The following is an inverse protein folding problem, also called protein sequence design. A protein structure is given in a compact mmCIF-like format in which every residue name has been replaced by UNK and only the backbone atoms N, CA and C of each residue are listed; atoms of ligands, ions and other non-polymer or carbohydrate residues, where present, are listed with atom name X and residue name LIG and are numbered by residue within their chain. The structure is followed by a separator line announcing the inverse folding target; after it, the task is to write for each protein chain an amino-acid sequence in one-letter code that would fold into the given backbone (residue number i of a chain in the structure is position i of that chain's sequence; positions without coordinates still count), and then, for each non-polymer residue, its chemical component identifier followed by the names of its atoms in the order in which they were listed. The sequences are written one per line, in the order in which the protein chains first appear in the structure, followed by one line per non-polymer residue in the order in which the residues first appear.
data_IF_496209500536
#
_entry.id   IF_496209500536
#
_cell.length_a   1.000
_cell.length_b   1.000
_cell.length_c   1.000
_cell.angle_alpha   90.00
_cell.angle_beta   90.00
_cell.angle_gamma   90.00
#
_symmetry.space_group_name_H-M   'P 1'
#
loop_
_entity.id
_entity.type
_entity.pdbx_description
1 polymer ?
#
# COMPACT_ATOMS: atom_id res chain seq x y z
N UNK A 1 -67.32 -8.61 14.43
CA UNK A 1 -66.20 -8.32 14.78
C UNK A 1 -65.15 -8.57 13.54
N UNK A 2 -64.73 -7.98 12.49
CA UNK A 2 -63.75 -7.53 11.26
C UNK A 2 -62.25 -7.27 11.83
N UNK A 3 -61.57 -7.91 11.75
CA UNK A 3 -60.01 -7.54 11.76
C UNK A 3 -60.03 -7.03 10.61
N UNK A 4 -59.77 -5.94 11.01
CA UNK A 4 -58.28 -5.08 9.90
C UNK A 4 -56.93 -5.43 10.17
N UNK A 5 -56.18 -6.25 9.40
CA UNK A 5 -55.03 -6.61 9.17
C UNK A 5 -54.10 -5.55 8.33
N UNK A 6 -53.56 -4.86 8.79
CA UNK A 6 -52.77 -3.28 8.38
C UNK A 6 -51.33 -4.11 7.94
N UNK A 7 -50.74 -4.32 6.59
CA UNK A 7 -49.91 -4.81 6.14
C UNK A 7 -48.76 -3.15 6.05
N UNK A 8 -48.10 -3.26 7.20
CA UNK A 8 -47.06 -2.76 6.94
C UNK A 8 -45.94 -2.63 5.91
N UNK A 9 -45.55 -2.17 4.47
CA UNK A 9 -44.88 -2.17 3.20
C UNK A 9 -43.80 -1.41 3.80
N UNK A 10 -42.63 -2.63 4.22
CA UNK A 10 -41.30 -1.78 4.43
C UNK A 10 -40.93 -1.67 3.17
N UNK A 11 -40.57 0.00 2.67
CA UNK A 11 -40.06 0.04 1.18
C UNK A 11 -38.58 -0.42 1.92
N UNK A 12 -38.22 -1.15 0.55
CA UNK A 12 -36.77 -1.60 1.00
C UNK A 12 -36.29 -0.44 -0.07
N UNK A 13 -35.46 0.45 0.56
CA UNK A 13 -34.61 1.16 0.06
C UNK A 13 -33.11 0.59 -0.56
N UNK A 14 -33.13 0.34 -1.97
CA UNK A 14 -32.29 -0.41 -2.91
C UNK A 14 -30.94 0.60 -1.92
N UNK A 15 -30.09 -0.10 -2.10
CA UNK A 15 -28.47 0.62 -1.38
C UNK A 15 -28.01 0.58 -2.91
N UNK A 16 -28.19 1.66 -3.57
CA UNK A 16 -27.77 2.44 -4.62
C UNK A 16 -26.36 1.98 -4.33
N UNK A 17 -25.24 1.29 -4.68
CA UNK A 17 -24.13 0.72 -4.67
C UNK A 17 -23.25 2.21 -5.41
N UNK A 18 -22.66 2.79 -5.07
CA UNK A 18 -22.49 4.18 -5.63
C UNK A 18 -20.83 3.75 -6.41
N UNK A 19 -20.69 3.25 -7.08
CA UNK A 19 -19.45 2.98 -7.46
C UNK A 19 -18.40 3.95 -7.21
N UNK A 20 -17.61 3.13 -6.34
CA UNK A 20 -16.30 3.85 -5.53
C UNK A 20 -15.70 4.99 -6.69
N UNK A 21 -15.28 5.94 -5.89
CA UNK A 21 -14.49 6.88 -6.60
C UNK A 21 -13.20 6.47 -6.86
N UNK A 22 -12.89 6.69 -8.36
CA UNK A 22 -11.17 6.29 -8.55
C UNK A 22 -10.64 6.71 -7.51
N UNK A 23 -9.49 6.07 -6.86
CA UNK A 23 -8.61 6.25 -5.73
C UNK A 23 -7.74 7.65 -6.57
N UNK A 24 -7.34 8.45 -5.52
CA UNK A 24 -6.45 9.52 -6.39
C UNK A 24 -5.67 9.48 -4.66
N UNK A 25 -4.63 8.40 -5.00
CA UNK A 25 -4.02 7.81 -3.77
C UNK A 25 -2.82 8.74 -3.36
N UNK A 26 -2.50 9.49 -2.53
CA UNK A 26 -0.75 9.42 -1.96
C UNK A 26 -0.61 9.31 -0.60
N UNK A 27 0.80 8.35 -1.12
CA UNK A 27 1.32 7.73 -0.67
C UNK A 27 2.56 8.82 0.30
N UNK A 28 2.39 8.18 1.55
CA UNK A 28 3.33 9.37 2.54
C UNK A 28 4.35 8.54 2.97
N UNK A 29 5.37 9.26 3.63
CA UNK A 29 6.94 8.73 4.61
C UNK A 29 7.10 9.84 5.77
N UNK A 30 7.62 9.51 6.57
CA UNK A 30 8.56 10.47 7.16
C UNK A 30 7.75 10.96 8.45
N UNK A 31 6.69 11.20 8.42
CA UNK A 31 5.40 11.64 9.17
C UNK A 31 5.69 10.83 10.64
N UNK A 32 7.15 11.11 11.50
CA UNK A 32 6.67 10.18 12.37
C UNK A 32 6.58 10.50 13.84
N UNK A 33 5.84 11.68 13.84
CA UNK A 33 5.38 12.28 15.58
C UNK A 33 4.35 12.31 15.14
N UNK A 34 3.56 13.05 16.41
CA UNK A 34 2.16 13.61 16.38
C UNK A 34 2.51 15.31 15.75
N UNK A 35 3.41 15.96 16.12
CA UNK A 35 3.75 17.44 15.50
C UNK A 35 3.65 17.09 14.17
N UNK A 36 4.21 16.27 13.25
CA UNK A 36 4.19 15.91 12.19
C UNK A 36 2.78 15.20 11.59
N UNK A 37 2.51 14.83 11.73
CA UNK A 37 0.88 14.76 11.58
C UNK A 37 -0.09 15.83 11.95
N UNK A 38 0.19 16.67 13.02
CA UNK A 38 -0.84 17.88 13.16
C UNK A 38 -0.23 19.02 12.14
N UNK A 39 1.10 19.15 11.43
CA UNK A 39 1.00 19.87 10.05
C UNK A 39 0.85 19.64 8.99
N UNK A 40 0.68 18.10 8.88
CA UNK A 40 0.11 17.64 7.94
C UNK A 40 -1.34 18.08 7.96
N UNK A 41 -2.10 17.80 8.98
CA UNK A 41 -3.16 18.00 8.87
C UNK A 41 -3.49 19.26 8.62
N UNK A 42 -2.87 20.34 8.54
CA UNK A 42 -2.75 21.64 8.23
C UNK A 42 -3.11 21.67 6.47
N UNK A 43 -2.62 20.66 6.13
CA UNK A 43 -2.25 20.56 4.34
C UNK A 43 -3.57 19.70 3.71
N UNK A 44 -4.21 18.70 4.56
CA UNK A 44 -5.12 17.77 3.88
C UNK A 44 -6.61 18.26 3.83
N UNK A 45 -6.76 19.80 3.84
CA UNK A 45 -7.98 19.84 3.41
C UNK A 45 -7.83 20.85 1.73
N UNK A 46 -6.33 21.07 1.52
CA UNK A 46 -5.57 21.85 0.07
C UNK A 46 -5.57 20.46 -0.66
N UNK A 47 -4.83 19.14 -0.01
CA UNK A 47 -5.16 18.07 -0.86
C UNK A 47 -6.45 17.43 -1.07
N UNK A 48 -7.32 17.36 -0.16
CA UNK A 48 -8.79 17.07 -0.70
C UNK A 48 -9.42 18.05 -1.64
N UNK A 49 -9.12 19.17 -1.66
CA UNK A 49 -9.52 19.96 -2.56
C UNK A 49 -9.11 19.94 -4.25
N UNK A 50 -7.82 19.56 -4.17
CA UNK A 50 -7.12 19.11 -5.25
C UNK A 50 -7.76 17.83 -5.57
N UNK A 51 -8.25 16.75 -5.18
CA UNK A 51 -9.09 15.76 -4.80
C UNK A 51 -8.52 14.71 -4.24
N UNK A 52 -7.51 14.67 -3.95
CA UNK A 52 -6.78 13.33 -2.95
C UNK A 52 -7.91 12.94 -1.93
N UNK A 53 -8.11 11.69 -2.23
CA UNK A 53 -9.48 10.39 -1.55
C UNK A 53 -9.13 9.64 -0.80
N UNK A 54 -7.50 9.12 -0.99
CA UNK A 54 -6.93 8.26 -0.23
C UNK A 54 -5.52 9.09 0.05
N UNK A 55 -4.96 8.66 1.55
CA UNK A 55 -3.97 8.58 2.02
C UNK A 55 -3.29 7.20 2.41
N UNK A 56 -1.68 6.61 2.39
CA UNK A 56 -1.06 5.55 2.41
C UNK A 56 -0.33 6.27 3.46
N UNK A 57 -0.50 6.28 4.67
CA UNK A 57 0.80 6.12 5.85
C UNK A 57 1.42 5.18 6.21
N UNK A 58 2.80 5.90 5.79
CA UNK A 58 4.01 5.11 6.13
C UNK A 58 4.03 5.30 7.69
N UNK A 59 3.95 4.33 9.04
CA UNK A 59 4.01 4.50 10.38
C UNK A 59 5.65 3.60 10.62
N UNK A 60 5.26 2.38 10.41
CA UNK A 60 6.52 1.95 10.67
C UNK A 60 6.96 1.32 12.45
N UNK A 61 7.84 1.57 12.73
CA UNK A 61 8.50 2.20 14.34
C UNK A 61 8.23 2.95 14.44
N UNK A 62 7.86 4.00 14.09
CA UNK A 62 7.17 5.16 14.45
C UNK A 62 5.81 5.59 15.41
N UNK A 63 5.23 4.49 16.26
CA UNK A 63 4.42 4.18 16.75
C UNK A 63 4.78 4.38 18.29
N UNK A 64 3.93 4.45 19.27
CA UNK A 64 4.16 4.82 20.15
C UNK A 64 3.69 3.25 21.13
N UNK A 65 4.26 2.25 20.58
CA UNK A 65 3.87 0.45 20.93
C UNK A 65 3.77 0.64 22.56
N UNK A 66 2.35 -0.32 22.96
CA UNK A 66 2.51 -0.56 24.42
C UNK A 66 2.87 -1.82 24.23
N UNK A 67 2.23 -2.94 23.77
CA UNK A 67 3.24 -4.02 23.76
C UNK A 67 4.46 -4.40 23.52
N UNK A 68 5.35 -3.77 22.99
CA UNK A 68 6.74 -3.37 22.31
C UNK A 68 7.35 -2.70 22.73
N UNK A 69 7.60 -1.73 23.78
CA UNK A 69 7.89 -0.31 23.67
C UNK A 69 9.10 -0.23 23.35
N UNK A 70 10.34 -1.14 22.87
CA UNK A 70 11.56 -1.04 22.87
C UNK A 70 11.65 -1.68 21.68
N UNK A 71 10.58 -1.60 20.47
CA UNK A 71 10.33 -1.45 18.94
C UNK A 71 10.27 -0.36 18.67
N UNK A 72 9.99 1.26 19.47
CA UNK A 72 9.60 2.33 19.04
C UNK A 72 11.24 2.97 18.46
N UNK A 73 10.57 3.45 17.43
CA UNK A 73 11.38 4.20 16.87
C UNK A 73 11.33 6.03 17.33
N UNK A 74 12.98 6.63 16.99
CA UNK A 74 12.77 8.19 17.87
C UNK A 74 12.50 8.07 19.17
N UNK A 75 12.12 9.43 19.78
CA UNK A 75 11.99 10.20 21.20
C UNK A 75 10.40 10.38 21.01
N UNK A 76 10.27 11.18 20.31
CA UNK A 76 8.64 11.26 19.93
C UNK A 76 7.93 10.74 19.32
N UNK A 77 7.36 9.20 18.75
CA UNK A 77 6.65 8.60 18.15
C UNK A 77 5.15 8.95 18.09
N UNK A 78 4.82 8.89 17.08
CA UNK A 78 3.06 9.19 16.81
C UNK A 78 2.47 7.80 17.89
N UNK A 79 1.82 9.11 18.81
CA UNK A 79 1.07 8.52 20.24
C UNK A 79 -0.84 7.84 19.43
N UNK A 80 -1.49 7.06 20.24
CA UNK A 80 -2.33 6.76 20.44
C UNK A 80 -3.63 8.07 19.56
N UNK A 81 -3.18 8.94 20.76
CA UNK A 81 -4.40 9.65 20.35
C UNK A 81 -4.06 10.85 19.19
N UNK A 82 -2.27 11.17 19.17
CA UNK A 82 -2.54 11.78 17.50
C UNK A 82 -2.76 11.12 16.42
N UNK A 83 -2.84 9.69 16.44
CA UNK A 83 -3.15 8.45 15.50
C UNK A 83 -4.68 9.04 14.98
N UNK A 84 -5.46 8.98 16.59
CA UNK A 84 -7.19 8.98 16.16
C UNK A 84 -7.62 10.85 16.15
N UNK A 85 -6.47 11.50 16.49
CA UNK A 85 -6.77 13.11 15.82
C UNK A 85 -6.92 12.99 14.16
N UNK A 86 -5.38 12.19 13.88
CA UNK A 86 -5.48 12.51 12.65
C UNK A 86 -6.20 11.73 11.55
N UNK A 87 -6.60 10.60 12.05
CA UNK A 87 -7.54 9.58 11.50
C UNK A 87 -8.77 10.74 11.64
N UNK A 88 -9.59 11.28 12.04
CA UNK A 88 -10.59 11.55 12.42
C UNK A 88 -10.71 12.93 11.61
N UNK A 89 -9.71 13.56 11.48
CA UNK A 89 -9.63 14.66 10.30
C UNK A 89 -9.71 14.63 8.99
N UNK A 90 -8.86 13.46 8.82
CA UNK A 90 -8.81 12.84 7.00
C UNK A 90 -10.65 12.11 6.89
N UNK A 91 -10.73 11.33 8.12
CA UNK A 91 -12.52 10.86 7.79
C UNK A 91 -13.46 12.13 7.55
N UNK A 92 -13.29 13.21 8.40
CA UNK A 92 -14.12 14.46 8.11
C UNK A 92 -14.10 15.28 6.46
N UNK A 93 -12.53 14.76 6.16
CA UNK A 93 -12.20 15.56 4.63
C UNK A 93 -12.71 14.59 3.87
N UNK A 94 -13.08 13.80 3.91
CA UNK A 94 -13.73 12.06 3.38
C UNK A 94 -12.45 11.91 2.32
N UNK A 95 -11.61 11.71 3.51
CA UNK A 95 -9.81 10.89 2.54
C UNK A 95 -9.65 9.48 3.75
N UNK A 96 -10.13 8.16 2.68
CA UNK A 96 -9.34 6.81 3.27
C UNK A 96 -8.30 7.20 3.62
N UNK A 97 -7.95 7.09 5.02
CA UNK A 97 -6.61 6.87 5.80
C UNK A 97 -6.30 5.33 5.73
N UNK A 98 -5.32 4.94 4.99
CA UNK A 98 -4.87 3.37 4.95
C UNK A 98 -3.07 3.58 5.62
N UNK A 99 -3.06 3.29 7.16
CA UNK A 99 -1.74 3.07 7.59
C UNK A 99 -0.68 1.96 7.08
N UNK A 100 0.65 2.33 6.82
CA UNK A 100 1.28 1.11 6.22
C UNK A 100 2.33 0.61 7.35
N UNK A 101 2.96 -0.86 7.10
CA UNK A 101 3.89 -1.19 8.27
C UNK A 101 4.91 -2.13 6.81
N UNK A 102 6.18 -1.57 6.94
CA UNK A 102 7.01 -2.44 6.36
C UNK A 102 7.37 -3.41 6.74
N UNK A 103 6.99 -4.71 6.17
CA UNK A 103 6.86 -5.90 6.21
C UNK A 103 7.50 -6.80 5.55
N UNK A 104 8.38 -7.81 6.40
CA UNK A 104 9.71 -8.48 5.76
C UNK A 104 10.98 -8.15 5.43
N UNK A 105 10.82 -7.35 4.59
CA UNK A 105 12.07 -6.15 4.02
C UNK A 105 12.18 -5.00 4.67
N UNK A 106 13.03 -4.12 4.24
CA UNK A 106 13.81 -2.43 4.97
C UNK A 106 13.38 -3.05 6.11
N UNK A 107 14.19 -3.32 6.68
CA UNK A 107 14.55 -3.65 8.54
C UNK A 107 15.84 -3.12 9.10
N UNK A 108 15.83 -2.37 7.70
CA UNK A 108 17.65 -1.47 7.80
C UNK A 108 17.28 -0.31 6.66
N UNK A 109 18.18 0.67 6.74
CA UNK A 109 18.58 1.65 6.03
C UNK A 109 20.20 2.04 5.62
N UNK A 110 20.88 1.97 4.85
CA UNK A 110 22.45 1.43 4.99
C UNK A 110 22.47 1.03 6.24
N UNK A 111 23.62 1.93 6.88
CA UNK A 111 24.13 1.30 8.41
C UNK A 111 23.61 0.89 9.39
N UNK A 112 22.21 1.41 9.47
CA UNK A 112 21.02 1.41 10.77
C UNK A 112 20.06 0.23 10.16
N UNK A 113 20.05 -0.81 11.38
CA UNK A 113 19.40 -1.62 11.70
C UNK A 113 18.29 -1.24 12.54
N UNK A 114 17.01 -1.57 12.04
CA UNK A 114 15.50 -1.18 12.40
C UNK A 114 15.50 -2.20 13.80
N UNK A 115 14.63 -1.17 14.67
CA UNK A 115 14.65 -1.61 16.15
C UNK A 115 14.02 -3.61 16.14
N UNK A 116 13.27 -4.17 15.12
CA UNK A 116 13.03 -5.81 15.19
C UNK A 116 14.08 -6.21 15.31
N UNK A 117 15.10 -6.00 14.06
CA UNK A 117 16.32 -6.84 14.24
C UNK A 117 17.11 -6.25 15.29
N UNK A 118 17.36 -5.51 15.68
CA UNK A 118 18.19 -5.15 16.95
C UNK A 118 17.77 -5.70 17.80
N UNK A 119 16.57 -5.45 18.28
CA UNK A 119 16.15 -6.00 19.41
C UNK A 119 16.47 -7.63 19.60
N UNK A 120 15.71 -8.13 18.33
CA UNK A 120 15.92 -9.37 18.20
C UNK A 120 16.43 -10.43 17.01
N UNK A 121 18.28 -10.41 17.57
CA UNK A 121 18.74 -10.03 15.81
C UNK A 121 18.89 -12.21 15.22
N UNK A 122 18.01 -12.61 16.11
CA UNK A 122 17.46 -14.17 15.95
C UNK A 122 16.31 -13.99 14.66
N UNK A 123 16.22 -13.51 14.08
CA UNK A 123 14.99 -12.69 13.85
C UNK A 123 15.26 -12.48 12.12
N UNK A 124 16.80 -12.29 11.88
CA UNK A 124 17.32 -11.61 11.00
C UNK A 124 16.86 -13.26 9.74
N UNK A 125 16.58 -13.02 8.44
CA UNK A 125 17.04 -13.79 7.28
C UNK A 125 18.42 -14.50 7.17
N UNK A 126 18.91 -13.89 7.55
CA UNK A 126 20.56 -13.86 7.43
C UNK A 126 21.34 -12.92 8.66
N UNK A 127 21.33 -13.80 9.68
CA UNK A 127 22.02 -13.49 10.84
C UNK A 127 23.20 -13.90 10.50
N UNK A 128 24.06 -12.43 11.61
CA UNK A 128 25.47 -12.55 11.17
C UNK A 128 25.84 -12.35 10.10
N UNK A 129 25.39 -12.33 8.86
CA UNK A 129 26.04 -12.28 7.61
C UNK A 129 25.96 -10.53 7.70
N UNK A 130 26.95 -10.15 7.05
CA UNK A 130 26.69 -8.31 6.29
C UNK A 130 26.59 -7.15 7.38
N UNK A 131 28.21 -7.74 8.07
CA UNK A 131 27.79 -6.54 9.46
C UNK A 131 28.03 -4.95 8.43
N UNK A 132 27.61 -4.28 9.54
CA UNK A 132 26.91 -2.74 8.98
C UNK A 132 26.14 -2.77 7.89
N UNK A 133 25.08 -3.75 7.52
CA UNK A 133 24.32 -3.87 6.45
C UNK A 133 25.34 -3.77 5.13
N UNK A 134 26.39 -4.08 4.88
CA UNK A 134 27.71 -3.94 3.76
C UNK A 134 27.20 -4.82 3.14
N UNK A 135 26.60 -4.84 1.44
CA UNK A 135 26.80 -5.72 0.49
C UNK A 135 25.14 -6.33 0.16
N UNK A 136 24.07 -5.82 1.20
CA UNK A 136 22.69 -5.86 0.63
C UNK A 136 21.41 -4.65 0.83
N UNK A 137 20.67 -4.18 0.11
CA UNK A 137 20.04 -3.83 0.04
C UNK A 137 19.27 -3.30 1.41
N UNK A 138 18.74 -4.07 2.02
CA UNK A 138 17.58 -3.81 2.98
C UNK A 138 18.36 -5.12 4.16
N UNK A 139 17.71 -5.24 4.91
CA UNK A 139 17.53 -6.25 5.86
C UNK A 139 16.23 -7.02 5.92
N UNK A 140 15.98 -8.45 6.32
CA UNK A 140 14.47 -9.23 6.01
C UNK A 140 14.48 -9.80 7.10
N UNK A 141 13.80 -9.76 7.88
CA UNK A 141 13.27 -10.90 8.66
C UNK A 141 13.26 -12.04 8.51
N UNK A 142 12.94 -13.79 8.97
CA UNK A 142 12.40 -14.45 8.68
C UNK A 142 11.21 -15.40 8.73
N UNK A 143 10.65 -15.09 7.52
CA UNK A 143 9.05 -15.78 7.69
C UNK A 143 8.73 -16.80 8.02
N UNK A 144 10.07 -17.64 8.75
CA UNK A 144 9.67 -19.11 9.21
C UNK A 144 10.01 -19.40 10.25
N UNK A 145 10.28 -18.37 11.12
CA UNK A 145 10.21 -17.54 12.29
C UNK A 145 8.80 -17.40 13.28
N UNK A 146 8.06 -18.29 13.89
CA UNK A 146 6.92 -18.19 14.50
C UNK A 146 7.23 -17.28 15.08
N UNK A 147 7.93 -16.51 16.12
CA UNK A 147 7.66 -15.19 16.85
C UNK A 147 7.75 -13.96 16.01
N UNK A 148 8.09 -13.53 15.00
CA UNK A 148 8.32 -12.76 14.44
C UNK A 148 7.17 -12.39 13.74
N UNK A 149 5.86 -13.57 13.52
CA UNK A 149 4.74 -13.01 13.75
C UNK A 149 4.07 -12.96 14.88
N UNK A 150 4.33 -13.32 15.80
CA UNK A 150 3.58 -13.20 17.23
C UNK A 150 4.01 -11.59 17.34
N UNK A 151 4.91 -11.10 17.40
CA UNK A 151 5.52 -9.80 17.71
C UNK A 151 4.50 -8.88 16.24
N UNK A 152 4.99 -8.95 15.07
CA UNK A 152 4.47 -7.73 14.19
C UNK A 152 3.36 -7.56 14.15
N UNK A 153 2.54 -8.64 14.66
CA UNK A 153 0.97 -8.67 14.40
C UNK A 153 0.50 -8.26 15.53
N UNK A 154 1.15 -7.94 16.60
CA UNK A 154 0.52 -7.14 17.74
C UNK A 154 0.88 -5.45 17.54
N UNK A 155 1.93 -5.06 16.68
CA UNK A 155 2.77 -3.91 16.11
C UNK A 155 1.23 -3.36 15.05
N UNK A 156 1.05 -4.34 14.23
CA UNK A 156 0.26 -4.01 13.11
C UNK A 156 -1.58 -4.08 13.88
N UNK A 157 -1.92 -4.82 15.09
CA UNK A 157 -3.06 -4.58 15.68
C UNK A 157 -2.82 -3.45 16.43
N UNK A 158 -2.30 -2.29 17.07
CA UNK A 158 -1.90 -1.08 17.63
C UNK A 158 -2.13 -0.28 16.64
N UNK A 159 -1.36 -0.23 15.32
CA UNK A 159 -1.83 0.71 14.69
C UNK A 159 -3.06 0.71 14.14
N UNK A 160 -3.66 -0.38 13.89
CA UNK A 160 -5.15 -0.45 13.03
C UNK A 160 -5.73 0.24 14.32
N UNK A 161 -5.87 -0.06 15.17
CA UNK A 161 -6.69 0.54 16.37
C UNK A 161 -6.71 1.73 16.84
N UNK A 162 -5.64 2.34 16.67
CA UNK A 162 -5.32 3.80 16.43
C UNK A 162 -5.57 4.83 15.23
N UNK A 163 -5.67 4.05 14.03
CA UNK A 163 -5.83 4.84 13.48
C UNK A 163 -7.54 4.16 12.59
N UNK A 164 -7.98 3.42 13.69
CA UNK A 164 -9.43 3.06 13.52
C UNK A 164 -9.52 2.50 11.89
N UNK A 165 -8.02 1.77 11.54
CA UNK A 165 -7.94 1.27 9.87
C UNK A 165 -9.38 0.38 9.43
N UNK A 166 -9.77 0.95 8.08
CA UNK A 166 -10.30 -0.27 7.64
C UNK A 166 -9.35 -1.05 6.47
N UNK A 167 -8.50 -0.37 5.96
CA UNK A 167 -7.48 -1.20 5.30
C UNK A 167 -6.11 -0.63 5.61
N UNK A 168 -5.07 -1.63 5.38
CA UNK A 168 -3.49 -1.21 5.87
C UNK A 168 -2.90 -2.19 4.50
N UNK A 169 -1.93 -1.29 4.29
CA UNK A 169 -0.49 -1.61 3.21
C UNK A 169 0.63 -2.43 4.15
N UNK A 170 1.03 -3.59 3.59
CA UNK A 170 2.22 -4.46 4.26
C UNK A 170 3.11 -4.17 3.72
N UNK A 171 3.48 -3.43 2.77
CA UNK A 171 4.60 -3.23 1.93
C UNK A 171 4.77 -4.39 0.92
N UNK A 172 6.62 -4.80 1.55
CA UNK A 172 6.94 -6.17 0.82
C UNK A 172 7.16 -6.01 -0.53
N UNK A 173 7.65 -5.10 -0.87
CA UNK A 173 8.61 -4.48 -1.91
C UNK A 173 10.08 -4.85 -1.58
N UNK A 174 10.77 -5.22 -2.49
CA UNK A 174 12.62 -5.03 -2.40
C UNK A 174 13.07 -6.15 -1.69
N UNK A 175 12.25 -7.40 -1.60
CA UNK A 175 12.86 -8.44 -1.07
C UNK A 175 13.43 -9.88 -2.29
N UNK A 176 15.30 -9.31 -1.19
CA UNK A 176 16.10 -10.43 -2.24
C UNK A 176 16.81 -11.33 -1.39
N UNK A 177 16.58 -11.64 -0.18
CA UNK A 177 17.64 -11.95 0.64
C UNK A 177 16.97 -13.41 0.62
N UNK A 178 15.42 -14.23 0.90
CA UNK A 178 14.76 -15.18 0.57
C UNK A 178 15.22 -16.46 -0.63
N UNK A 179 15.97 -17.37 0.52
CA UNK A 179 16.18 -18.93 -0.11
C UNK A 179 18.11 -18.31 -0.99
N UNK A 180 18.58 -16.83 -0.48
CA UNK A 180 20.35 -17.15 -0.16
C UNK A 180 20.93 -18.00 0.45
N UNK A 181 21.85 -18.00 0.16
CA UNK A 181 22.77 -18.89 0.18
C UNK A 181 23.29 -18.40 2.06
N UNK A 182 23.58 -17.41 2.32
CA UNK A 182 23.41 -16.88 3.51
C UNK A 182 22.40 -17.10 4.69
N UNK A 183 21.20 -17.06 4.50
CA UNK A 183 19.81 -17.54 5.10
C UNK A 183 20.10 -19.12 5.65
N UNK A 184 20.27 -19.41 6.68
CA UNK A 184 20.55 -20.75 7.65
C UNK A 184 18.80 -21.38 7.24
N UNK A 185 17.94 -20.75 7.34
CA UNK A 185 16.49 -21.15 7.41
C UNK A 185 15.90 -21.53 6.56
N UNK A 186 16.31 -20.12 4.83
CA UNK A 186 15.65 -20.60 3.78
C UNK A 186 16.38 -20.74 2.60
N UNK A 187 17.77 -21.10 2.68
CA UNK A 187 18.86 -21.75 1.88
C UNK A 187 18.56 -22.80 1.21
N UNK A 188 18.48 -23.00 -0.07
CA UNK A 188 17.80 -23.45 -1.15
C UNK A 188 16.43 -23.86 -0.96
N UNK A 189 15.94 -23.37 -0.74
CA UNK A 189 13.72 -22.99 -0.41
C UNK A 189 14.04 -22.53 -1.90
N UNK A 190 12.48 -22.68 -2.22
CA UNK A 190 11.81 -21.65 -3.21
C UNK A 190 11.08 -20.51 -3.21
N UNK A 191 12.08 -19.20 -2.93
CA UNK A 191 11.98 -18.09 -2.98
C UNK A 191 10.41 -17.72 -2.71
N UNK A 192 9.69 -18.35 -3.90
CA UNK A 192 8.03 -17.83 -4.29
C UNK A 192 7.13 -18.27 -3.66
N UNK A 193 7.54 -19.65 -3.00
CA UNK A 193 7.02 -20.22 -2.09
C UNK A 193 6.79 -20.03 -0.51
N UNK A 194 8.39 -19.40 0.01
CA UNK A 194 8.53 -18.72 0.96
C UNK A 194 7.79 -17.16 1.18
N UNK A 195 7.94 -16.18 -0.31
CA UNK A 195 7.28 -15.18 -0.27
C UNK A 195 5.72 -15.64 -0.08
N UNK A 196 5.25 -16.27 -0.28
CA UNK A 196 3.66 -16.64 -0.61
C UNK A 196 3.09 -17.21 0.69
N UNK A 197 4.05 -17.75 1.42
CA UNK A 197 3.81 -17.89 3.22
C UNK A 197 3.69 -16.77 3.53
N UNK A 198 4.68 -16.14 3.50
CA UNK A 198 4.75 -14.58 4.15
C UNK A 198 3.55 -13.51 4.14
N UNK A 199 3.13 -13.65 2.62
CA UNK A 199 2.02 -13.09 2.56
C UNK A 199 0.89 -13.87 2.79
N UNK A 200 0.26 -15.07 2.74
CA UNK A 200 -0.60 -16.25 3.34
C UNK A 200 -0.76 -15.50 4.75
N UNK A 201 0.51 -15.59 5.95
CA UNK A 201 0.44 -15.13 7.21
C UNK A 201 -0.35 -14.38 7.40
N UNK A 202 0.21 -12.48 6.75
CA UNK A 202 -0.03 -11.61 6.72
C UNK A 202 -1.75 -11.45 6.42
N UNK A 203 -2.06 -11.96 5.45
CA UNK A 203 -3.18 -11.96 5.02
C UNK A 203 -4.06 -12.61 5.97
N UNK A 204 -3.66 -13.45 6.66
CA UNK A 204 -4.98 -14.65 8.01
C UNK A 204 -5.13 -13.53 8.71
N UNK A 205 -3.65 -13.15 9.16
CA UNK A 205 -4.01 -12.00 10.23
C UNK A 205 -5.18 -10.54 10.29
N UNK A 206 -4.70 -10.21 8.54
CA UNK A 206 -5.46 -8.49 8.45
C UNK A 206 -6.88 -8.96 7.72
N UNK A 207 -6.81 -9.91 6.95
CA UNK A 207 -8.27 -10.09 6.27
C UNK A 207 -8.55 -11.02 7.25
N UNK A 208 -8.41 -12.65 7.17
CA UNK A 208 -9.46 -12.71 7.68
C UNK A 208 -10.19 -12.95 9.78
N UNK A 209 -8.75 -12.52 10.29
CA UNK A 209 -9.23 -12.21 11.67
C UNK A 209 -9.25 -10.97 11.58
N UNK A 210 -9.11 -9.76 11.45
CA UNK A 210 -9.31 -8.60 11.73
C UNK A 210 -10.02 -7.77 10.96
N UNK A 211 -10.82 -8.38 9.88
CA UNK A 211 -11.60 -7.68 8.87
C UNK A 211 -10.98 -6.67 8.04
N UNK A 212 -10.07 -6.26 7.60
CA UNK A 212 -9.20 -5.21 7.77
C UNK A 212 -8.78 -5.52 5.96
N UNK A 213 -8.88 -4.53 5.23
CA UNK A 213 -8.62 -4.63 4.04
C UNK A 213 -6.96 -4.71 3.49
N UNK A 214 -6.32 -5.72 2.91
CA UNK A 214 -4.70 -6.14 2.26
C UNK A 214 -4.58 -5.03 1.14
N UNK A 215 -3.31 -4.45 1.37
CA UNK A 215 -2.28 -3.45 0.17
C UNK A 215 -0.94 -4.15 0.28
N UNK A 216 -0.70 -4.73 -0.92
CA UNK A 216 0.94 -4.23 -0.63
C UNK A 216 1.71 -4.07 -2.32
N UNK A 217 2.65 -3.64 -2.30
CA UNK A 217 3.65 -3.30 -3.35
C UNK A 217 3.82 -4.70 -4.43
N UNK A 218 3.52 -4.58 -5.84
CA UNK A 218 3.35 -5.20 -6.72
C UNK A 218 4.76 -6.32 -6.62
N UNK A 219 6.10 -5.22 -6.87
CA UNK A 219 7.06 -5.61 -7.65
C UNK A 219 7.77 -7.59 -7.41
N UNK A 220 7.40 -7.61 -5.83
CA UNK A 220 7.99 -9.30 -5.94
C UNK A 220 7.51 -10.15 -6.31
N UNK A 221 6.06 -9.87 -7.08
CA UNK A 221 5.21 -10.69 -7.65
C UNK A 221 5.35 -10.75 -9.34
N UNK A 222 6.23 -9.88 -9.85
CA UNK A 222 6.53 -9.91 -11.16
C UNK A 222 7.58 -10.28 -11.96
N UNK A 223 7.15 -10.86 -13.02
CA UNK A 223 8.75 -11.98 -13.45
C UNK A 223 9.53 -10.70 -14.11
N UNK A 224 11.21 -10.52 -13.51
CA UNK A 224 11.46 -9.24 -14.40
C UNK A 224 12.16 -10.19 -15.57
N UNK A 225 12.36 -11.65 -15.83
CA UNK A 225 13.06 -12.02 -17.02
C UNK A 225 11.47 -11.44 -18.31
N UNK A 226 10.41 -12.18 -17.98
CA UNK A 226 9.35 -11.71 -18.18
C UNK A 226 8.99 -10.18 -19.32
N UNK A 227 8.94 -9.36 -18.16
CA UNK A 227 8.65 -8.38 -18.75
C UNK A 227 9.27 -7.37 -18.66
N UNK A 228 11.16 -7.51 -18.48
CA UNK A 228 11.99 -6.48 -18.63
C UNK A 228 11.82 -5.61 -17.89
N UNK A 229 11.49 -5.19 -16.57
CA UNK A 229 11.26 -4.10 -15.66
C UNK A 229 12.80 -4.27 -14.82
N UNK A 230 13.64 -5.16 -14.71
CA UNK A 230 14.94 -5.40 -14.14
C UNK A 230 14.45 -5.20 -12.51
N UNK A 231 15.51 -5.35 -12.06
CA UNK A 231 15.67 -6.09 -10.50
C UNK A 231 14.52 -5.23 -9.55
N UNK A 232 14.82 -3.89 -9.77
CA UNK A 232 13.92 -3.10 -9.11
C UNK A 232 12.48 -3.42 -8.81
N UNK A 233 11.74 -2.97 -9.69
CA UNK A 233 10.48 -2.81 -10.58
C UNK A 233 10.02 -4.42 -10.76
N UNK A 234 10.68 -5.60 -10.72
CA UNK A 234 10.49 -6.80 -10.91
C UNK A 234 11.08 -7.89 -10.22
N UNK A 235 11.17 -9.27 -10.01
CA UNK A 235 11.77 -10.08 -9.14
C UNK A 235 12.64 -10.52 -10.17
N UNK A 236 13.87 -10.95 -10.15
CA UNK A 236 14.93 -11.89 -10.52
C UNK A 236 15.06 -12.97 -9.98
N UNK A 237 15.11 -13.37 -8.42
CA UNK A 237 14.98 -14.54 -7.56
C UNK A 237 14.14 -14.98 -7.16
N UNK A 238 13.26 -15.51 -8.07
CA UNK A 238 11.84 -16.35 -8.11
C UNK A 238 10.66 -16.37 -7.05
N UNK A 239 10.68 -15.01 -6.68
CA UNK A 239 9.53 -14.34 -5.18
C UNK A 239 8.61 -14.40 -6.61
N UNK A 240 8.22 -14.42 -7.85
CA UNK A 240 7.36 -13.62 -8.77
C UNK A 240 6.49 -14.86 -9.42
N UNK A 241 6.78 -16.21 -8.72
CA UNK A 241 5.75 -17.53 -8.63
C UNK A 241 4.45 -17.19 -7.45
N UNK A 242 4.89 -16.73 -7.09
CA UNK A 242 4.04 -16.30 -5.48
C UNK A 242 2.61 -15.51 -5.87
N UNK A 243 2.75 -14.92 -7.19
CA UNK A 243 1.39 -14.56 -7.44
C UNK A 243 0.35 -15.30 -7.69
N UNK A 244 0.21 -16.54 -8.25
CA UNK A 244 -0.58 -18.04 -8.22
C UNK A 244 -0.78 -18.66 -7.14
N UNK A 245 -0.12 -18.34 -5.68
CA UNK A 245 -0.27 -18.97 -4.33
C UNK A 245 -1.16 -17.75 -3.41
N UNK A 246 -1.40 -16.66 -4.11
CA UNK A 246 -1.71 -15.71 -2.85
C UNK A 246 -3.33 -15.25 -3.04
N UNK A 247 -4.22 -15.01 -2.28
CA UNK A 247 -5.33 -14.42 -2.43
C UNK A 247 -5.51 -13.16 -3.19
N UNK A 248 -6.92 -13.84 -4.53
CA UNK A 248 -6.78 -12.91 -5.57
C UNK A 248 -7.77 -11.06 -4.68
N UNK A 249 -8.42 -11.24 -3.49
CA UNK A 249 -8.68 -9.89 -3.01
C UNK A 249 -7.93 -8.99 -2.24
N UNK A 250 -6.47 -9.25 -2.30
CA UNK A 250 -5.82 -8.19 -1.93
C UNK A 250 -5.42 -7.35 -2.83
N UNK A 251 -4.98 -6.06 -2.72
CA UNK A 251 -4.88 -4.96 -3.20
C UNK A 251 -3.45 -4.84 -3.88
N UNK A 252 -3.28 -5.38 -5.91
CA UNK A 252 -1.16 -4.40 -5.82
C UNK A 252 -1.04 -3.17 -6.11
N UNK A 253 -0.35 -3.22 -5.58
CA UNK A 253 0.36 -1.98 -5.78
C UNK A 253 1.57 -1.64 -6.93
N UNK A 254 1.65 -1.98 -7.76
CA UNK A 254 2.91 -2.12 -8.53
C UNK A 254 3.20 -0.28 -9.09
N UNK A 255 4.87 -0.42 -8.97
CA UNK A 255 5.34 0.92 -9.30
C UNK A 255 6.03 1.03 -10.35
N UNK A 256 5.90 1.72 -11.06
CA UNK A 256 6.85 2.01 -12.58
C UNK A 256 7.23 3.18 -12.53
N UNK A 257 8.46 3.90 -12.50
CA UNK A 257 9.17 5.02 -12.67
C UNK A 257 10.09 5.86 -13.92
N UNK A 258 9.90 5.45 -14.69
CA UNK A 258 9.68 5.76 -15.92
C UNK A 258 9.09 4.93 -17.29
N UNK A 259 9.56 6.45 -17.70
CA UNK A 259 8.32 6.31 -19.20
C UNK A 259 8.33 5.07 -20.09
N UNK A 260 6.99 4.35 -20.13
CA UNK A 260 7.11 3.13 -21.04
C UNK A 260 6.05 2.88 -21.83
N UNK A 261 6.02 2.40 -23.11
CA UNK A 261 4.62 2.69 -24.24
C UNK A 261 3.44 1.96 -23.44
N UNK A 262 4.09 0.93 -22.66
CA UNK A 262 2.69 -0.58 -22.36
C UNK A 262 3.43 -0.37 -20.68
N UNK A 263 2.49 -0.79 -19.73
CA UNK A 263 2.96 -1.17 -18.77
C UNK A 263 2.53 -2.89 -18.37
N UNK A 264 2.30 -3.80 -18.61
CA UNK A 264 1.84 -4.98 -19.03
C UNK A 264 1.78 -5.94 -17.29
N UNK A 265 2.90 -5.28 -16.22
CA UNK A 265 2.35 -6.11 -15.34
C UNK A 265 0.94 -5.43 -14.67
N UNK A 266 0.29 -4.29 -14.60
CA UNK A 266 -0.87 -4.07 -14.59
C UNK A 266 -2.28 -4.81 -15.28
N UNK A 267 -2.24 -5.08 -16.44
CA UNK A 267 -2.64 -6.06 -17.33
C UNK A 267 -2.36 -7.71 -16.44
N UNK A 268 -1.42 -7.97 -16.41
CA UNK A 268 -1.39 -9.24 -15.48
C UNK A 268 -1.87 -9.91 -14.48
N UNK A 269 -1.57 -8.40 -13.41
CA UNK A 269 -2.57 -8.49 -12.19
C UNK A 269 -4.18 -8.54 -12.67
N UNK A 270 -4.49 -7.79 -13.25
CA UNK A 270 -5.57 -7.87 -13.59
C UNK A 270 -6.72 -8.98 -14.53
N UNK A 271 -5.67 -9.66 -15.28
CA UNK A 271 -5.98 -10.92 -15.87
C UNK A 271 -6.03 -12.29 -14.33
N UNK A 272 -4.95 -12.48 -13.67
CA UNK A 272 -4.69 -13.18 -12.36
C UNK A 272 -5.78 -12.34 -11.71
N UNK A 273 -6.70 -11.93 -11.62
CA UNK A 273 -8.22 -11.56 -10.57
C UNK A 273 -7.84 -10.63 -9.64
N UNK A 274 -6.82 -9.53 -9.23
CA UNK A 274 -6.62 -8.66 -8.45
C UNK A 274 -7.15 -7.69 -8.38
N UNK A 275 -7.17 -6.62 -7.90
CA UNK A 275 -8.03 -5.44 -7.90
C UNK A 275 -6.01 -4.38 -8.12
N UNK A 276 -6.14 -3.36 -8.41
CA UNK A 276 -4.87 -2.85 -8.58
C UNK A 276 -4.54 -1.20 -9.07
N UNK A 277 -3.61 -0.98 -7.84
CA UNK A 277 -3.33 0.23 -7.71
C UNK A 277 -2.51 1.16 -7.75
N UNK A 278 -2.02 1.45 -9.51
CA UNK A 278 -0.79 1.27 -9.78
C UNK A 278 0.00 2.97 -9.17
N UNK A 279 1.45 3.37 -9.29
CA UNK A 279 2.17 4.02 -8.14
C UNK A 279 3.03 4.74 -8.84
N UNK A 280 3.10 5.84 -9.70
CA UNK A 280 3.80 6.67 -9.84
C UNK A 280 5.10 7.39 -8.69
N UNK A 281 5.69 8.21 -9.09
CA UNK A 281 7.15 9.08 -8.76
C UNK A 281 7.21 10.19 -9.08
N UNK A 282 8.51 10.96 -8.77
CA UNK A 282 9.41 11.78 -9.22
C UNK A 282 9.18 12.28 -10.85
N UNK A 283 8.86 12.10 -11.88
CA UNK A 283 9.37 12.00 -13.45
C UNK A 283 7.50 12.13 -13.47
N UNK A 284 7.31 13.06 -14.04
CA UNK A 284 6.01 13.67 -14.88
C UNK A 284 5.58 12.98 -16.06
N UNK A 285 6.16 13.37 -16.96
CA UNK A 285 6.13 11.85 -18.07
C UNK A 285 6.07 10.43 -17.36
N UNK A 286 6.63 10.03 -16.93
CA UNK A 286 6.26 8.92 -16.23
C UNK A 286 5.04 8.43 -15.81
N UNK A 287 4.97 9.51 -14.42
CA UNK A 287 3.91 9.78 -13.70
C UNK A 287 2.29 9.60 -14.61
N UNK A 288 2.48 10.38 -16.49
CA UNK A 288 1.65 10.61 -16.96
C UNK A 288 1.32 9.87 -18.03
N UNK A 289 2.65 8.80 -18.34
CA UNK A 289 2.36 7.63 -19.08
C UNK A 289 1.60 6.48 -18.42
N UNK A 290 1.90 6.26 -17.37
CA UNK A 290 1.21 4.95 -16.56
C UNK A 290 -0.06 6.06 -16.34
N UNK A 291 -0.71 6.63 -16.14
CA UNK A 291 -1.86 7.04 -15.93
C UNK A 291 -2.68 6.96 -16.59
N UNK A 292 -2.64 7.40 -18.19
CA UNK A 292 -2.83 7.28 -19.76
C UNK A 292 -2.88 5.85 -20.05
N UNK A 293 -1.87 4.95 -19.81
CA UNK A 293 -1.77 3.49 -19.47
C UNK A 293 -2.76 2.66 -18.82
N UNK A 294 -3.04 3.60 -17.49
CA UNK A 294 -4.01 2.57 -16.37
C UNK A 294 -5.20 2.69 -16.64
N UNK A 295 -5.71 4.52 -17.09
CA UNK A 295 -7.24 4.36 -17.39
C UNK A 295 -7.84 4.26 -18.90
N UNK A 296 -7.24 3.62 -20.07
CA UNK A 296 -7.06 3.14 -21.10
C UNK A 296 -7.74 1.94 -20.62
N UNK A 297 -6.89 0.94 -19.88
CA UNK A 297 -7.64 0.04 -18.93
C UNK A 297 -8.13 -0.53 -18.57
N UNK A 298 -9.07 0.63 -18.12
CA UNK A 298 -10.16 0.97 -16.90
C UNK A 298 -11.13 -0.40 -16.99
N UNK A 299 -10.80 -0.79 -15.90
CA UNK A 299 -12.29 -1.68 -15.53
C UNK A 299 -12.43 -1.98 -14.14
N UNK A 300 -13.28 -2.83 -13.28
CA UNK A 300 -13.70 -2.66 -12.27
C UNK A 300 -12.76 -3.31 -10.84
N UNK A 301 -11.72 -3.81 -11.58
CA UNK A 301 -10.23 -3.86 -10.57
C UNK A 301 -8.99 -2.92 -10.79
N UNK A 302 -9.29 -1.91 -11.67
CA UNK A 302 -8.15 -0.43 -11.37
C UNK A 302 -9.17 0.32 -10.72
N UNK A 303 -8.15 0.40 -9.94
CA UNK A 303 -8.95 1.22 -8.24
C UNK A 303 -8.51 3.11 -8.75
N UNK A 304 -7.65 3.09 -9.32
CA UNK A 304 -7.00 4.65 -9.60
C UNK A 304 -5.35 4.70 -10.01
N UNK A 305 -5.10 5.53 -9.30
CA UNK A 305 -3.59 6.19 -9.35
C UNK A 305 -3.20 6.23 -7.76
N UNK A 306 -1.71 5.78 -7.68
CA UNK A 306 -1.35 6.58 -6.03
C UNK A 306 0.19 7.62 -6.84
N UNK A 307 0.52 8.40 -6.11
CA UNK A 307 1.17 9.35 -5.73
C UNK A 307 2.21 8.70 -4.97
N UNK A 308 3.76 8.34 -4.83
CA UNK A 308 4.42 8.54 -4.16
C UNK A 308 5.80 9.66 -4.33
N UNK A 309 5.60 9.76 -2.95
CA UNK A 309 6.83 10.77 -2.24
C UNK A 309 7.86 10.67 -1.76
N UNK A 310 8.86 9.47 -2.32
CA UNK A 310 9.95 9.28 -2.13
C UNK A 310 11.01 10.55 -1.96
N UNK A 311 11.14 10.79 -1.05
CA UNK A 311 12.45 12.18 -0.60
C UNK A 311 11.84 13.42 -1.00
N UNK A 312 10.48 13.35 -1.19
CA UNK A 312 10.02 15.04 -1.53
C UNK A 312 10.03 15.75 -0.15
N UNK A 313 10.56 16.82 0.01
CA UNK A 313 10.50 17.63 1.28
C UNK A 313 8.73 17.70 1.59
N UNK A 314 8.44 17.78 2.89
CA UNK A 314 7.18 18.12 3.07
C UNK A 314 6.64 18.97 2.88
N UNK A 315 7.17 20.99 2.88
CA UNK A 315 7.01 22.22 2.57
C UNK A 315 6.69 21.89 1.08
N UNK A 316 7.31 20.91 0.36
CA UNK A 316 7.16 20.90 -1.05
C UNK A 316 5.84 20.09 -1.46
N UNK A 317 5.36 19.09 -0.62
CA UNK A 317 4.36 18.47 -0.58
C UNK A 317 2.91 18.52 -1.67
N UNK A 318 2.58 20.00 -1.54
CA UNK A 318 1.32 20.61 -2.37
C UNK A 318 1.57 21.32 -3.35
N UNK A 319 3.07 21.32 -3.84
CA UNK A 319 3.47 21.78 -5.18
C UNK A 319 4.83 20.53 -5.92
N UNK A 320 4.16 18.88 -5.34
CA UNK A 320 4.90 18.27 -6.00
C UNK A 320 4.24 17.92 -7.12
N UNK A 321 5.32 18.32 -8.90
CA UNK A 321 4.90 18.44 -9.76
C UNK A 321 3.50 17.25 -10.52
N UNK A 322 4.87 16.09 -10.39
CA UNK A 322 3.82 14.93 -10.47
C UNK A 322 2.38 14.43 -9.99
N UNK A 323 2.17 15.12 -8.67
CA UNK A 323 1.03 15.29 -8.02
C UNK A 323 0.19 16.41 -8.64
N UNK A 324 0.74 17.19 -9.16
CA UNK A 324 -0.12 18.93 -9.47
C UNK A 324 -0.91 18.51 -10.84
N UNK A 325 0.19 17.79 -11.86
CA UNK A 325 -0.09 17.39 -13.07
C UNK A 325 -0.95 16.11 -13.45
N UNK A 326 -0.34 15.03 -12.64
CA UNK A 326 -1.30 13.66 -12.67
C UNK A 326 -2.78 13.89 -12.45
N UNK A 327 -3.09 14.66 -11.10
CA UNK A 327 -4.51 14.91 -10.42
C UNK A 327 -5.20 16.03 -11.54
N UNK A 328 -4.56 16.80 -12.79
CA UNK A 328 -5.08 17.49 -13.50
C UNK A 328 -5.03 16.56 -14.97
N UNK A 329 -4.49 15.82 -15.46
CA UNK A 329 -4.40 14.47 -16.43
C UNK A 329 -5.75 13.63 -15.88
N UNK A 330 -5.96 13.35 -14.35
CA UNK A 330 -7.15 12.37 -14.18
C UNK A 330 -8.20 13.04 -14.12
N UNK A 331 -8.09 14.81 -13.71
CA UNK A 331 -9.31 15.04 -14.09
C UNK A 331 -9.80 15.52 -15.46
N UNK A 332 -9.23 15.70 -16.72
CA UNK A 332 -9.37 16.40 -17.29
C UNK A 332 -9.77 14.38 -18.65
N UNK A 333 -9.53 13.70 -17.87
CA UNK A 333 -10.09 12.15 -18.74
C UNK A 333 -11.15 11.85 -18.04
N UNK A 334 -11.39 12.33 -16.73
CA UNK A 334 -13.00 11.89 -15.91
C UNK A 334 -14.26 12.98 -16.82
N UNK A 335 -13.35 14.05 -17.32
CA UNK A 335 -14.17 15.13 -17.56
C UNK A 335 -14.74 14.73 -18.94
N UNK A 336 -13.92 13.93 -20.28
CA UNK A 336 -13.73 13.59 -21.32
C UNK A 336 -14.80 12.03 -21.41
N UNK A 337 -15.14 11.58 -20.20
CA UNK A 337 -15.39 10.34 -20.60
C UNK A 337 -16.96 10.54 -19.82
N UNK A 338 -17.61 11.33 -19.07
CA UNK A 338 -18.34 12.27 -19.10
C UNK A 338 -19.47 12.59 -20.49
N UNK A 339 -18.65 13.15 -20.37
CA UNK A 339 -19.03 13.94 -22.11
C UNK A 339 -19.59 12.99 -23.08
N UNK A 340 -18.68 11.97 -23.68
CA UNK A 340 -18.92 10.85 -24.39
C UNK A 340 -19.87 10.14 -24.07
N UNK A 341 -20.11 9.90 -22.62
CA UNK A 341 -21.18 8.92 -22.10
C UNK A 341 -22.84 9.62 -22.06
N UNK A 342 -22.38 11.47 -22.11
CA UNK A 342 -23.93 12.07 -22.59
C UNK A 342 -24.45 12.30 -24.25
N UNK A 343 -23.47 12.21 -25.02
CA UNK A 343 -23.49 12.08 -26.57
C UNK A 343 -24.22 10.61 -26.68
N UNK A 344 -24.01 9.65 -26.13
CA UNK A 344 -24.71 8.38 -26.43
C UNK A 344 -25.71 8.09 -25.94
N UNK A 345 -26.11 8.92 -25.18
CA UNK A 345 -27.48 8.89 -24.54
C UNK A 345 -28.54 9.92 -25.22
N UNK A 346 -27.95 10.47 -26.06
CA UNK A 346 -29.01 11.94 -27.34
C UNK A 346 -29.65 10.53 -27.95
N UNK A 347 -30.62 10.38 -27.89
CA UNK A 347 -31.44 9.75 -28.95
C UNK A 347 -31.74 10.80 -30.64
N UNK A 348 -30.90 10.29 -31.80
CA UNK A 348 -31.28 11.07 -32.64
C UNK A 348 -33.00 11.38 -32.88
N UNK A 349 -33.04 12.21 -33.03
CA UNK A 349 -34.46 12.61 -33.56
C UNK A 349 -35.18 12.27 -34.51
#
# INVERSE_FOLDING_TARGET
MCLLIFAVAASVEANVVREPKPWRALHLLDYSTDDALDALGKDLPTLAKQGINVIILEVDYNFAFKSHPELRRGTNPITRDGATRFATLCKKLNIRLIPQFQSLCHQSWKAETFPLLTSYPNFDVTPGAFPNNEGIYCREWDPLNPEVWRIVFQLMDEIIDAFSADAFHVGMDEIFLLGSEQSPSTKGKDSGVLFAKAVNEIYSHLVKKRHVEMLMWGDRLIDGKKYDFGEWEAALNGTATAVDLIPKDIIICPWHYEVRDNYPSILMFIEKGFRVLPAGWKDVDATRALIGFSQTHAGAKLLGHMFTTWGVKKDALLEFPPLVEGLKLIREIETKKVASKQEQVTPEN
#
